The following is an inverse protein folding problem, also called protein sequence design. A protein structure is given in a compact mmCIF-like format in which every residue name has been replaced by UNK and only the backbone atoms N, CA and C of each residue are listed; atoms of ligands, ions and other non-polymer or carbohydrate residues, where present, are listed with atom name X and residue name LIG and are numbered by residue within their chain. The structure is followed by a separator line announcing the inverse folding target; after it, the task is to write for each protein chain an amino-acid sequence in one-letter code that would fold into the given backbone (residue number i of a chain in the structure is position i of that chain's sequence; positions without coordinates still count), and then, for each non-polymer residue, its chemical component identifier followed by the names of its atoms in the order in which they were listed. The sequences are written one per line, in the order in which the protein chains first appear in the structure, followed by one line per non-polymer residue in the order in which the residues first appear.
data_IF_680945249422
#
_entry.id   IF_680945249422
#
_cell.length_a   1.000
_cell.length_b   1.000
_cell.length_c   1.000
_cell.angle_alpha   90.00
_cell.angle_beta   90.00
_cell.angle_gamma   90.00
#
_symmetry.space_group_name_H-M   'P 1'
#
loop_
_entity.id
_entity.type
_entity.pdbx_description
1 polymer ?
#
# COMPACT_ATOMS: atom_id res chain seq x y z
N UNK A 1 9.69 24.05 63.70
CA UNK A 1 9.33 23.07 64.99
C UNK A 1 7.90 22.66 64.01
N UNK A 2 8.66 21.12 63.84
CA UNK A 2 6.69 20.20 63.47
C UNK A 2 6.08 20.45 62.45
N UNK A 3 7.19 19.61 61.12
CA UNK A 3 6.23 19.27 60.31
C UNK A 3 5.54 18.23 60.79
N UNK A 4 4.21 18.05 60.67
CA UNK A 4 3.24 17.14 61.13
C UNK A 4 2.26 16.54 59.60
N UNK A 5 2.61 15.40 59.29
CA UNK A 5 1.37 14.58 58.34
C UNK A 5 2.02 14.94 57.06
N UNK A 6 3.02 13.67 56.22
CA UNK A 6 2.45 12.18 56.22
C UNK A 6 1.16 11.89 56.25
N UNK A 7 0.75 11.63 54.58
CA UNK A 7 -0.35 10.70 54.14
C UNK A 7 0.02 10.02 52.98
N UNK A 8 0.02 8.97 52.96
CA UNK A 8 0.48 7.33 52.18
C UNK A 8 -0.86 7.21 52.01
N UNK A 9 -0.91 7.40 50.56
CA UNK A 9 -1.79 6.33 49.85
C UNK A 9 -1.09 5.53 49.03
N UNK A 10 -0.58 4.13 49.21
CA UNK A 10 0.62 3.54 47.95
C UNK A 10 -0.48 2.86 47.52
N UNK A 11 -0.75 2.95 46.01
CA UNK A 11 -1.60 1.54 45.14
C UNK A 11 -0.19 1.29 44.96
N UNK A 12 0.38 -0.04 45.00
CA UNK A 12 0.96 -1.37 44.90
C UNK A 12 0.93 -1.83 43.73
N UNK A 13 1.01 -1.21 42.40
CA UNK A 13 1.03 -2.08 41.08
C UNK A 13 2.45 -3.60 41.35
N UNK A 14 2.56 -4.37 41.35
CA UNK A 14 3.14 -5.85 41.48
C UNK A 14 4.56 -5.34 40.03
N UNK A 15 5.56 -4.97 40.82
CA UNK A 15 6.68 -5.30 39.98
C UNK A 15 6.73 -6.31 38.79
N UNK A 16 6.31 -5.83 37.48
CA UNK A 16 6.30 -7.72 36.55
C UNK A 16 7.07 -6.76 34.99
N UNK A 17 8.36 -6.26 34.60
CA UNK A 17 8.68 -6.38 33.71
C UNK A 17 8.25 -5.89 32.53
N UNK A 18 8.37 -4.40 31.95
CA UNK A 18 8.35 -4.16 30.45
C UNK A 18 10.04 -2.95 30.30
N UNK A 19 10.53 -3.43 30.53
CA UNK A 19 11.99 -2.80 30.27
C UNK A 19 11.44 -1.76 29.15
N UNK A 20 11.58 -0.71 29.35
CA UNK A 20 11.70 1.02 28.37
C UNK A 20 12.83 0.73 27.81
N UNK A 21 12.79 -0.28 26.63
CA UNK A 21 14.14 0.28 25.63
C UNK A 21 14.02 1.33 24.66
N UNK A 22 14.39 2.09 25.07
CA UNK A 22 14.29 3.75 23.87
C UNK A 22 14.34 3.47 22.48
N UNK A 23 13.34 4.89 21.72
CA UNK A 23 12.98 4.75 20.89
C UNK A 23 11.76 4.14 19.85
N UNK A 24 10.81 4.61 19.95
CA UNK A 24 9.73 3.93 18.85
C UNK A 24 8.69 3.13 19.90
N UNK A 25 7.71 3.93 20.82
CA UNK A 25 6.68 3.44 21.32
C UNK A 25 5.56 4.28 20.20
N UNK A 26 5.73 3.72 19.33
CA UNK A 26 4.24 3.44 18.10
C UNK A 26 3.33 2.94 18.87
N UNK A 27 2.50 3.74 19.67
CA UNK A 27 0.93 3.25 20.11
C UNK A 27 0.60 3.01 18.82
N UNK A 28 0.39 2.05 18.15
CA UNK A 28 -0.16 1.79 16.83
C UNK A 28 -1.98 2.01 17.71
N UNK A 29 -2.59 2.79 17.79
CA UNK A 29 -4.41 2.96 18.09
C UNK A 29 -4.80 2.25 17.15
N UNK A 30 -5.04 1.22 17.01
CA UNK A 30 -5.79 0.47 15.65
C UNK A 30 -7.04 1.38 16.23
N UNK A 31 -7.20 3.05 16.07
CA UNK A 31 -9.19 3.02 15.91
C UNK A 31 -9.29 2.24 14.34
N UNK A 32 -10.03 0.75 14.79
CA UNK A 32 -10.53 0.04 13.41
C UNK A 32 -11.66 1.21 12.75
N UNK A 33 -10.92 1.58 11.91
CA UNK A 33 -11.77 2.59 10.89
C UNK A 33 -12.95 1.83 10.12
N UNK A 34 -14.28 2.18 11.06
CA UNK A 34 -15.46 1.77 10.35
C UNK A 34 -15.70 2.56 9.11
N UNK A 35 -14.94 2.21 8.28
CA UNK A 35 -14.98 3.22 6.52
C UNK A 35 -14.07 2.32 5.87
N UNK A 36 -14.13 2.12 4.71
CA UNK A 36 -13.36 1.50 4.00
C UNK A 36 -12.34 2.70 3.49
N UNK A 37 -11.14 1.97 3.51
CA UNK A 37 -10.04 2.71 3.49
C UNK A 37 -8.64 2.47 2.69
N UNK A 38 -7.82 2.82 2.23
CA UNK A 38 -6.96 2.06 1.29
C UNK A 38 -5.55 3.13 1.55
N UNK A 39 -4.66 2.59 1.87
CA UNK A 39 -3.17 2.98 2.51
C UNK A 39 -2.07 2.41 1.43
N UNK A 40 -1.62 3.35 0.59
CA UNK A 40 -0.45 2.75 -0.44
C UNK A 40 0.44 4.81 -0.47
N UNK A 41 1.88 4.09 -0.16
CA UNK A 41 2.96 4.75 -0.80
C UNK A 41 3.28 4.98 -2.13
N UNK A 42 3.58 6.36 -2.51
CA UNK A 42 5.61 6.10 -3.36
C UNK A 42 6.03 4.85 -3.71
N UNK A 43 6.61 4.31 -4.62
CA UNK A 43 7.01 3.38 -4.16
C UNK A 43 7.88 2.89 -6.17
N UNK A 44 9.04 2.39 -5.60
CA UNK A 44 9.59 1.48 -6.39
C UNK A 44 8.92 0.09 -7.42
N UNK A 45 8.80 0.30 -8.67
CA UNK A 45 8.60 -0.83 -9.10
C UNK A 45 9.36 -2.00 -9.32
N UNK A 46 9.22 -3.16 -8.13
CA UNK A 46 10.07 -4.11 -8.43
C UNK A 46 9.52 -5.09 -8.59
N UNK A 47 10.02 -6.05 -9.86
CA UNK A 47 9.38 -7.19 -10.54
C UNK A 47 7.83 -7.19 -11.48
N UNK A 48 7.29 -5.85 -11.62
CA UNK A 48 6.36 -5.66 -12.22
C UNK A 48 4.87 -6.11 -10.88
N UNK A 49 5.01 -5.41 -9.87
CA UNK A 49 4.00 -5.50 -8.85
C UNK A 49 4.16 -4.21 -7.82
N UNK A 50 3.08 -3.73 -7.38
CA UNK A 50 3.00 -2.87 -6.68
C UNK A 50 2.41 -3.53 -5.33
N UNK A 51 2.67 -2.58 -3.75
CA UNK A 51 2.07 -2.99 -2.90
C UNK A 51 1.45 -2.07 -2.02
N UNK A 52 0.07 -2.29 -1.75
CA UNK A 52 -1.05 -1.46 -0.64
C UNK A 52 -0.33 -2.02 0.60
N UNK A 53 -0.36 -0.45 1.29
CA UNK A 53 0.08 -1.06 2.39
C UNK A 53 -0.96 -1.44 3.40
N UNK A 54 -1.61 -0.94 3.24
CA UNK A 54 -3.30 -1.23 4.35
C UNK A 54 -4.47 -1.20 3.45
N UNK A 55 -5.35 -1.88 3.49
CA UNK A 55 -6.85 -2.16 3.00
C UNK A 55 -7.25 -2.50 3.41
N UNK A 56 -8.85 -1.48 3.86
CA UNK A 56 -10.24 -2.19 4.71
C UNK A 56 -11.27 -2.21 3.91
N UNK A 57 -11.88 -3.24 3.74
CA UNK A 57 -12.90 -3.75 2.99
C UNK A 57 -13.74 -3.74 4.07
N UNK A 58 -15.62 -3.18 3.71
CA UNK A 58 -16.23 -3.45 4.58
C UNK A 58 -16.87 -5.07 4.57
N UNK A 59 -17.07 -5.42 2.89
CA UNK A 59 -17.14 -6.21 3.01
C UNK A 59 -16.09 -6.83 1.49
N UNK A 60 -16.32 -8.63 1.13
CA UNK A 60 -15.75 -9.19 0.07
C UNK A 60 -15.47 -8.43 -0.97
N UNK A 61 -14.31 -8.11 -1.80
CA UNK A 61 -14.43 -6.96 -2.51
C UNK A 61 -12.90 -7.35 -3.51
N UNK A 62 -12.69 -6.35 -4.46
CA UNK A 62 -11.24 -6.40 -5.05
C UNK A 62 -10.81 -4.50 -4.40
N UNK A 63 -9.29 -4.57 -4.72
CA UNK A 63 -8.20 -3.93 -5.04
C UNK A 63 -8.12 -3.92 -6.31
N UNK A 64 -8.25 -2.89 -7.43
CA UNK A 64 -7.40 -2.43 -8.21
C UNK A 64 -6.76 -1.31 -8.81
N UNK A 65 -5.82 -1.69 -9.80
CA UNK A 65 -5.02 -0.53 -9.67
C UNK A 65 -5.16 0.06 -11.15
N UNK A 66 -5.12 1.07 -11.31
CA UNK A 66 -6.28 1.85 -12.31
C UNK A 66 -4.87 2.97 -12.95
N UNK A 67 -4.72 2.91 -14.10
CA UNK A 67 -3.57 4.36 -14.71
C UNK A 67 -4.74 5.77 -14.65
N UNK A 68 -3.52 6.78 -14.43
CA UNK A 68 -4.41 8.05 -14.81
C UNK A 68 -4.54 8.64 -16.02
N UNK A 69 -5.06 9.54 -16.35
CA UNK A 69 -5.24 10.14 -17.61
C UNK A 69 -4.33 10.85 -17.85
N UNK A 70 -4.38 11.43 -19.53
CA UNK A 70 -2.80 12.43 -19.27
C UNK A 70 -2.83 13.56 -18.82
N UNK A 71 -4.36 13.80 -18.35
CA UNK A 71 -4.20 15.22 -17.03
C UNK A 71 -4.03 14.45 -15.74
N UNK A 72 -4.09 13.50 -15.49
CA UNK A 72 -3.32 12.95 -14.08
C UNK A 72 -5.01 12.80 -13.11
N UNK A 73 -5.99 12.20 -13.82
CA UNK A 73 -6.93 12.27 -13.23
C UNK A 73 -7.40 10.55 -13.18
N UNK A 74 -8.00 9.97 -12.21
CA UNK A 74 -8.69 8.73 -12.05
C UNK A 74 -9.24 8.31 -13.38
N UNK A 75 -9.09 7.30 -14.14
CA UNK A 75 -9.89 6.78 -15.85
C UNK A 75 -10.68 5.69 -14.51
N UNK A 76 -11.73 5.59 -15.22
CA UNK A 76 -12.60 4.51 -15.24
C UNK A 76 -12.25 3.19 -16.27
N UNK A 77 -11.27 3.25 -16.68
CA UNK A 77 -10.59 1.93 -17.58
C UNK A 77 -10.52 0.87 -17.04
N UNK A 78 -10.10 0.34 -17.79
CA UNK A 78 -10.60 -1.47 -17.36
C UNK A 78 -8.73 -1.20 -16.40
N UNK A 79 -8.77 -2.47 -15.18
CA UNK A 79 -7.31 -2.24 -14.18
C UNK A 79 -6.70 -2.99 -14.88
N UNK A 80 -4.91 -2.42 -14.66
CA UNK A 80 -4.12 -2.91 -14.80
C UNK A 80 -3.06 -4.11 -13.71
N UNK A 81 -3.84 -3.83 -13.04
CA UNK A 81 -3.77 -5.09 -12.30
C UNK A 81 -4.57 -5.03 -11.10
N UNK A 82 -5.04 -6.54 -10.22
CA UNK A 82 -5.92 -6.43 -9.33
C UNK A 82 -5.90 -7.49 -8.15
N UNK A 83 -6.37 -7.85 -7.17
CA UNK A 83 -6.13 -8.87 -6.07
C UNK A 83 -7.92 -8.83 -5.37
N UNK A 84 -8.19 -9.66 -5.23
CA UNK A 84 -9.72 -9.97 -4.80
C UNK A 84 -9.08 -9.48 -2.85
N UNK A 85 -9.97 -9.20 -2.00
CA UNK A 85 -9.77 -9.29 -0.18
C UNK A 85 -10.87 -9.80 0.23
N UNK A 86 -10.93 -10.25 1.25
CA UNK A 86 -11.99 -10.44 2.29
C UNK A 86 -11.98 -9.40 2.71
N UNK A 87 -13.57 -9.76 3.84
CA UNK A 87 -13.83 -8.29 4.92
C UNK A 87 -12.83 -7.99 5.79
N UNK A 88 -12.57 -7.12 6.00
CA UNK A 88 -11.71 -6.94 6.77
C UNK A 88 -10.12 -5.66 7.23
N UNK A 89 -9.34 -6.41 7.45
CA UNK A 89 -8.12 -5.17 6.88
C UNK A 89 -7.17 -5.96 6.60
N UNK A 90 -6.38 -5.46 5.49
CA UNK A 90 -5.23 -6.41 4.93
C UNK A 90 -3.92 -5.65 4.45
N UNK A 91 -3.01 -6.39 5.04
CA UNK A 91 -1.75 -5.06 4.71
C UNK A 91 -0.33 -5.64 4.11
N UNK A 92 0.22 -5.47 3.71
CA UNK A 92 1.25 -5.88 2.67
C UNK A 92 1.05 -6.53 1.78
N UNK A 93 0.04 -6.03 0.67
CA UNK A 93 -1.21 -6.24 -0.49
C UNK A 93 -0.14 -6.11 -2.03
N UNK A 94 0.69 -7.18 -2.48
CA UNK A 94 1.15 -7.31 -3.48
C UNK A 94 0.00 -7.39 -4.58
N UNK A 95 0.26 -6.74 -5.53
CA UNK A 95 -0.28 -6.93 -6.70
C UNK A 95 0.20 -6.83 -8.49
N UNK A 96 0.23 -8.00 -9.13
CA UNK A 96 0.96 -7.94 -10.08
C UNK A 96 0.32 -7.14 -11.12
N UNK A 97 0.98 -6.50 -11.98
CA UNK A 97 0.57 -5.72 -12.94
C UNK A 97 0.54 -6.44 -14.40
N UNK A 98 -0.31 -6.38 -15.15
CA UNK A 98 -0.48 -7.14 -16.38
C UNK A 98 0.37 -6.27 -17.30
N UNK A 99 0.16 -5.50 -17.44
CA UNK A 99 1.03 -4.66 -18.11
C UNK A 99 2.55 -3.87 -17.67
N UNK A 100 3.69 -3.18 -18.85
CA UNK A 100 4.76 -2.66 -17.88
C UNK A 100 4.41 -1.36 -17.60
N UNK A 101 4.32 -0.68 -16.79
CA UNK A 101 4.52 0.60 -16.45
C UNK A 101 5.48 1.47 -16.56
N UNK A 102 6.05 2.42 -16.96
CA UNK A 102 6.89 3.16 -16.96
C UNK A 102 7.44 4.02 -15.28
N UNK A 103 8.65 4.30 -15.06
CA UNK A 103 9.15 5.40 -14.52
C UNK A 103 8.18 6.63 -14.14
N UNK A 104 8.07 6.91 -12.98
CA UNK A 104 7.06 8.44 -12.80
C UNK A 104 5.79 8.20 -13.05
N UNK A 105 5.26 7.66 -13.59
CA UNK A 105 3.42 7.28 -13.83
C UNK A 105 2.77 7.39 -12.68
N UNK A 106 1.67 7.87 -12.52
CA UNK A 106 0.63 8.22 -11.81
C UNK A 106 -0.17 7.27 -11.93
N UNK A 107 -0.31 6.53 -10.85
CA UNK A 107 -1.39 5.37 -10.56
C UNK A 107 -2.01 5.15 -9.78
N UNK A 108 -3.67 4.78 -9.65
CA UNK A 108 -4.70 4.59 -8.93
C UNK A 108 -4.80 3.66 -8.46
N UNK A 109 -4.97 3.28 -6.81
CA UNK A 109 -4.94 2.10 -5.91
C UNK A 109 -6.67 2.49 -5.61
N UNK A 110 -7.66 1.54 -6.02
CA UNK A 110 -8.84 1.64 -6.06
C UNK A 110 -9.87 0.56 -5.52
N UNK A 111 -10.77 0.59 -4.56
CA UNK A 111 -11.27 -0.09 -4.10
C UNK A 111 -12.95 -0.36 -5.13
N UNK A 112 -12.97 -2.02 -5.28
CA UNK A 112 -14.67 -2.16 -6.23
C UNK A 112 -14.99 -2.87 -4.84
N UNK A 113 -16.37 -3.36 -5.31
CA UNK A 113 -17.48 -4.40 -4.57
C UNK A 113 -17.46 -5.24 -5.64
N UNK A 114 -17.37 -6.53 -4.40
CA UNK A 114 -17.40 -7.71 -5.47
C UNK A 114 -19.36 -7.97 -5.77
N UNK A 115 -19.72 -8.21 -6.84
CA UNK A 115 -20.76 -8.25 -6.89
C UNK A 115 -21.31 -9.29 -7.84
N UNK A 116 -19.87 -10.05 -8.21
CA UNK A 116 -19.68 -11.23 -9.05
C UNK A 116 -20.46 -12.80 -7.74
N UNK A 117 -21.01 -13.95 -8.52
CA UNK A 117 -20.74 -15.14 -7.59
C UNK A 117 -19.25 -15.92 -7.56
N UNK A 118 -18.89 -15.66 -9.03
CA UNK A 118 -17.34 -16.27 -9.08
C UNK A 118 -16.28 -15.90 -8.68
N UNK A 119 -16.17 -14.27 -7.69
CA UNK A 119 -15.34 -13.38 -7.40
C UNK A 119 -14.46 -13.26 -8.18
N UNK A 120 -14.96 -13.14 -9.65
CA UNK A 120 -13.95 -12.82 -10.68
C UNK A 120 -14.45 -11.12 -10.61
N UNK A 121 -13.14 -10.24 -10.72
CA UNK A 121 -13.24 -8.78 -11.03
C UNK A 121 -13.99 -8.92 -12.18
N UNK A 122 -14.80 -7.88 -13.06
CA UNK A 122 -15.41 -7.83 -13.94
C UNK A 122 -15.50 -6.29 -14.42
N UNK A 123 -15.04 -5.51 -13.74
CA UNK A 123 -15.16 -3.70 -13.88
C UNK A 123 -14.71 -3.54 -15.33
N UNK A 124 -15.58 -3.16 -15.93
CA UNK A 124 -14.99 -2.58 -17.80
C UNK A 124 -15.11 -1.06 -18.34
N UNK A 125 -14.75 -0.14 -19.03
CA UNK A 125 -15.56 0.99 -19.08
C UNK A 125 -16.88 0.75 -19.94
N UNK A 126 -17.42 1.40 -19.66
CA UNK A 126 -18.97 1.18 -19.86
C UNK A 126 -20.07 0.47 -19.56
N UNK A 127 -19.40 -0.61 -18.76
CA UNK A 127 -19.97 -2.03 -18.14
C UNK A 127 -19.84 -1.41 -16.38
N UNK A 128 -20.01 -0.21 -15.45
CA UNK A 128 -19.88 -0.08 -14.58
C UNK A 128 -20.66 -0.66 -13.33
N UNK A 129 -21.74 -1.86 -13.73
CA UNK A 129 -22.60 -2.10 -12.86
C UNK A 129 -21.88 -3.27 -11.96
N UNK A 130 -20.87 -4.14 -12.60
CA UNK A 130 -20.66 -5.24 -12.47
C UNK A 130 -19.22 -4.51 -11.59
N UNK A 131 -18.61 -4.94 -10.14
CA UNK A 131 -17.83 -4.42 -9.75
C UNK A 131 -17.36 -2.84 -9.25
N UNK A 132 -18.86 -2.77 -9.28
CA UNK A 132 -18.75 -0.96 -8.76
C UNK A 132 -17.18 -0.47 -7.80
N UNK A 133 -16.86 0.61 -8.34
CA UNK A 133 -16.07 1.46 -7.25
C UNK A 133 -16.88 1.97 -5.69
N UNK A 134 -16.20 1.72 -4.79
CA UNK A 134 -16.74 1.76 -3.44
C UNK A 134 -16.31 3.34 -3.08
N UNK A 135 -17.58 4.17 -3.08
CA UNK A 135 -17.63 5.56 -2.55
C UNK A 135 -17.86 5.58 -0.66
N UNK A 136 -17.52 6.59 -0.26
CA UNK A 136 -17.65 7.30 0.70
C UNK A 136 -17.68 8.28 1.10
N UNK A 137 -18.38 8.84 1.52
CA UNK A 137 -19.57 10.45 1.35
C UNK A 137 -19.34 11.10 0.03
N UNK A 138 -19.51 10.43 -0.82
CA UNK A 138 -19.13 11.05 -2.36
C UNK A 138 -18.55 10.98 -3.00
N UNK A 139 -17.30 10.33 -2.59
CA UNK A 139 -15.81 10.25 -3.23
C UNK A 139 -15.67 8.94 -3.18
N UNK A 140 -14.72 8.91 -4.35
CA UNK A 140 -14.41 7.32 -4.73
C UNK A 140 -12.97 6.74 -3.86
N UNK A 141 -13.29 5.62 -2.53
CA UNK A 141 -12.42 5.33 -2.17
C UNK A 141 -10.74 4.84 -3.03
N UNK A 142 -10.30 5.58 -3.04
CA UNK A 142 -9.33 5.71 -4.43
C UNK A 142 -8.07 6.62 -4.02
N UNK A 143 -6.57 6.29 -4.24
CA UNK A 143 -5.71 6.74 -3.41
C UNK A 143 -4.36 6.78 -5.05
N UNK A 144 -4.13 8.00 -5.30
CA UNK A 144 -3.20 7.93 -5.88
C UNK A 144 -1.56 8.03 -5.53
N UNK A 145 -0.73 7.41 -6.16
CA UNK A 145 0.83 7.07 -6.42
C UNK A 145 1.24 7.26 -7.17
N UNK A 146 2.68 7.78 -7.09
CA UNK A 146 4.08 7.41 -8.22
C UNK A 146 4.67 5.96 -8.15
N UNK A 147 5.16 5.78 -9.12
CA UNK A 147 5.66 4.77 -9.38
C UNK A 147 7.60 4.68 -9.85
N UNK A 148 8.84 4.57 -9.57
CA UNK A 148 9.86 5.03 -10.22
C UNK A 148 10.69 3.65 -10.59
N UNK A 149 11.60 3.66 -11.20
CA UNK A 149 12.05 2.26 -11.88
C UNK A 149 12.70 1.65 -10.84
N UNK A 150 12.68 0.18 -10.97
CA UNK A 150 13.65 0.10 -9.78
C UNK A 150 15.15 0.46 -10.41
N UNK A 151 15.60 0.92 -9.48
CA UNK A 151 17.43 1.34 -9.90
C UNK A 151 17.88 0.21 -10.42
N UNK A 152 17.91 -0.25 -11.23
CA UNK A 152 18.98 -1.14 -11.85
C UNK A 152 20.55 -0.76 -11.83
N UNK A 153 21.11 -1.28 -10.61
CA UNK A 153 22.40 -1.28 -10.31
C UNK A 153 23.38 -0.80 -12.15
N UNK A 154 23.48 0.23 -11.64
CA UNK A 154 24.27 0.22 -12.77
C UNK A 154 25.82 0.03 -12.71
N UNK A 155 26.28 -1.60 -12.62
CA UNK A 155 27.44 -2.00 -12.02
C UNK A 155 27.76 -2.99 -13.28
N UNK A 156 27.28 -3.93 -14.06
CA UNK A 156 27.72 -4.58 -15.57
C UNK A 156 28.59 -4.03 -16.51
N UNK A 157 28.72 -2.92 -16.48
CA UNK A 157 29.37 -2.01 -17.79
C UNK A 157 30.58 -1.83 -17.45
N UNK A 158 31.07 -1.09 -16.52
CA UNK A 158 32.24 -0.65 -16.29
C UNK A 158 33.45 -2.20 -16.18
N UNK A 159 33.07 -3.45 -16.16
CA UNK A 159 33.80 -4.45 -15.78
C UNK A 159 34.55 -5.13 -16.96
N UNK A 160 34.38 -4.75 -18.16
CA UNK A 160 34.50 -5.75 -19.62
C UNK A 160 35.32 -4.88 -20.55
N UNK A 161 35.99 -3.83 -19.93
CA UNK A 161 37.02 -3.04 -21.04
C UNK A 161 38.49 -3.42 -20.79
N UNK A 162 39.07 -3.97 -19.86
CA UNK A 162 40.50 -3.52 -19.40
C UNK A 162 40.90 -4.90 -19.14
N UNK A 163 40.99 -5.75 -20.14
CA UNK A 163 41.98 -7.30 -20.49
C UNK A 163 42.11 -7.69 -21.88
N UNK A 164 42.25 -6.85 -22.54
CA UNK A 164 43.27 -7.33 -24.21
C UNK A 164 43.96 -5.89 -24.79
N UNK A 165 44.78 -5.76 -24.13
CA UNK A 165 45.69 -4.98 -24.29
C UNK A 165 47.07 -6.05 -24.13
N UNK A 166 47.53 -6.47 -24.79
CA UNK A 166 49.38 -6.98 -24.34
C UNK A 166 50.17 -6.28 -25.52
N UNK A 167 50.78 -6.01 -25.10
CA UNK A 167 51.45 -5.26 -26.28
C UNK A 167 52.86 -6.59 -26.51
N UNK A 168 52.97 -7.01 -27.93
CA UNK A 168 54.07 -7.75 -27.69
C UNK A 168 54.86 -7.32 -29.28
N UNK A 169 56.40 -7.04 -29.20
CA UNK A 169 57.79 -5.98 -29.95
C UNK A 169 57.21 -6.92 -31.04
#
# INVERSE_FOLDING_TARGET
MKNWLRENWAIYLPVGGILLFAAGLVIMIVLQSRYPDIEVADQELVGGKVTIDMAFLKSDGFVAIHPSSPDGQLVGSSSIGHVSLKSGQSFLVEIRLKQRVESGTKLFAVVHHDTGADQRYDFRQGETEKDPIVFLGGEPVAVAFLVSAEERAIEARGALRVSDERPEK
#
